data_IF_256480231419
#
_entry.id   IF_256480231419
#
_cell.length_a   1.000
_cell.length_b   1.000
_cell.length_c   1.000
_cell.angle_alpha   90.00
_cell.angle_beta   90.00
_cell.angle_gamma   90.00
#
_symmetry.space_group_name_H-M   'P 1'
#
loop_
_entity.id
_entity.type
_entity.pdbx_description
1 polymer ?
#
# COMPACT_ATOMS: atom_id res chain seq x y z
N UNK A 1 13.26 -8.37 4.19
CA UNK A 1 12.69 -8.38 2.77
C UNK A 1 11.20 -8.86 3.39
N UNK A 2 10.24 -8.41 3.39
CA UNK A 2 8.74 -8.42 4.01
C UNK A 2 8.47 -9.86 2.78
N UNK A 3 7.90 -11.12 3.02
CA UNK A 3 7.58 -11.95 1.89
C UNK A 3 6.12 -11.46 1.54
N UNK A 4 5.98 -10.71 0.23
CA UNK A 4 4.91 -10.10 -0.36
C UNK A 4 4.26 -11.50 -1.27
N UNK A 5 4.26 -12.79 -0.22
CA UNK A 5 3.28 -14.45 -0.58
C UNK A 5 1.93 -13.59 -0.92
N UNK A 6 1.32 -14.56 -1.78
CA UNK A 6 -0.06 -14.29 -1.91
C UNK A 6 -0.15 -15.21 -1.07
N UNK A 7 -1.65 -15.43 0.20
CA UNK A 7 -2.02 -16.63 0.58
C UNK A 7 -2.76 -18.02 -0.04
N UNK A 8 -2.96 -18.63 0.27
CA UNK A 8 -3.34 -19.79 -0.07
C UNK A 8 -4.90 -20.31 0.66
N UNK A 9 -5.51 -20.79 -0.13
CA UNK A 9 -7.00 -21.65 0.37
C UNK A 9 -6.73 -22.17 1.68
N UNK A 10 -7.40 -22.10 2.54
CA UNK A 10 -7.75 -22.50 4.02
C UNK A 10 -9.09 -23.01 4.07
N UNK A 11 -9.29 -24.31 4.64
CA UNK A 11 -10.46 -24.63 5.16
C UNK A 11 -10.82 -24.70 6.53
N UNK A 12 -11.92 -24.04 6.37
CA UNK A 12 -12.01 -23.96 7.80
C UNK A 12 -13.66 -24.24 8.22
N UNK A 13 -14.22 -25.51 8.31
CA UNK A 13 -15.14 -25.80 8.89
C UNK A 13 -15.78 -26.19 7.45
N UNK A 14 -17.17 -25.20 7.15
CA UNK A 14 -18.08 -25.27 6.49
C UNK A 14 -17.74 -24.09 5.57
N UNK A 15 -16.98 -23.41 5.38
CA UNK A 15 -16.64 -22.25 4.31
C UNK A 15 -15.11 -22.32 3.97
N UNK A 16 -14.21 -21.97 3.16
CA UNK A 16 -13.14 -21.69 2.32
C UNK A 16 -12.59 -20.29 2.80
N UNK A 17 -11.69 -20.26 3.28
CA UNK A 17 -10.86 -18.65 3.53
C UNK A 17 -9.45 -18.62 2.92
N UNK A 18 -9.56 -17.46 2.27
CA UNK A 18 -7.85 -17.09 1.51
C UNK A 18 -7.34 -15.37 3.03
N UNK A 19 -6.32 -15.58 2.59
CA UNK A 19 -5.80 -14.03 3.35
C UNK A 19 -4.36 -13.91 1.91
N UNK A 20 -4.74 -12.55 2.58
CA UNK A 20 -3.87 -11.58 1.68
C UNK A 20 -3.92 -12.11 -0.11
N UNK A 21 -5.32 -12.23 -0.59
CA UNK A 21 -5.18 -12.28 -2.07
C UNK A 21 -5.17 -11.05 -2.55
N UNK A 22 -4.68 -10.96 -3.82
CA UNK A 22 -4.34 -10.05 -4.28
C UNK A 22 -5.80 -9.79 -5.67
N UNK A 23 -6.30 -8.52 -5.24
CA UNK A 23 -7.52 -7.84 -6.06
C UNK A 23 -7.13 -8.04 -7.60
N UNK A 24 -7.58 -8.73 -8.82
CA UNK A 24 -7.07 -8.70 -10.49
C UNK A 24 -8.35 -8.14 -10.75
N UNK A 25 -9.34 -7.79 -10.24
CA UNK A 25 -10.11 -7.72 -11.43
C UNK A 25 -11.59 -6.90 -10.05
N UNK A 26 -12.42 -5.67 -10.09
CA UNK A 26 -13.07 -5.73 -9.76
C UNK A 26 -14.41 -5.05 -10.79
N UNK A 27 -15.49 -5.64 -10.52
CA UNK A 27 -16.91 -5.38 -11.02
C UNK A 27 -18.06 -5.37 -10.07
N UNK A 28 -18.75 -3.66 -10.22
CA UNK A 28 -19.60 -3.83 -9.52
C UNK A 28 -20.85 -2.67 -10.40
N UNK A 29 -21.99 -3.93 -10.34
CA UNK A 29 -23.07 -2.93 -10.42
C UNK A 29 -23.88 -2.55 -8.71
N UNK A 30 -24.66 -1.55 -8.94
CA UNK A 30 -25.44 -1.14 -8.02
C UNK A 30 -23.79 -0.72 -6.70
N UNK A 31 -24.64 -0.91 -5.36
CA UNK A 31 -24.09 -0.56 -4.17
C UNK A 31 -23.30 -1.96 -3.55
N UNK A 32 -23.65 -2.84 -3.65
CA UNK A 32 -22.73 -4.14 -3.34
C UNK A 32 -23.29 -5.24 -3.67
N UNK A 33 -23.57 -5.84 -5.03
CA UNK A 33 -23.76 -6.51 -5.90
C UNK A 33 -22.49 -6.90 -7.02
N UNK A 34 -22.02 -8.11 -7.56
CA UNK A 34 -20.69 -7.99 -8.32
C UNK A 34 -19.41 -8.75 -8.16
N UNK A 35 -18.63 -8.74 -9.16
CA UNK A 35 -17.50 -10.00 -8.03
C UNK A 35 -16.34 -9.30 -8.24
N UNK A 36 -15.40 -10.05 -7.51
CA UNK A 36 -14.04 -9.59 -7.94
C UNK A 36 -13.24 -10.70 -8.18
N UNK A 37 -12.22 -10.51 -8.99
CA UNK A 37 -10.67 -11.77 -8.93
C UNK A 37 -10.05 -11.25 -8.28
N UNK A 38 -9.85 -12.47 -7.96
CA UNK A 38 -8.34 -12.62 -6.96
C UNK A 38 -7.36 -13.73 -7.09
N UNK A 39 -6.54 -12.95 -6.91
CA UNK A 39 -4.90 -13.98 -7.56
C UNK A 39 -4.74 -14.93 -5.76
N UNK A 40 -4.46 -16.11 -5.56
CA UNK A 40 -3.50 -16.62 -4.48
C UNK A 40 -3.05 -17.61 -4.84
N UNK A 41 -2.25 -17.99 -3.86
CA UNK A 41 -1.30 -19.07 -3.90
C UNK A 41 -1.69 -20.58 -3.78
N UNK A 42 -1.26 -21.40 -4.45
CA UNK A 42 -1.15 -22.84 -4.70
C UNK A 42 -0.22 -23.66 -4.54
N UNK A 43 0.62 -24.33 -3.41
CA UNK A 43 1.55 -25.02 -3.28
C UNK A 43 0.87 -26.14 -4.55
N UNK A 44 2.18 -26.43 -4.71
CA UNK A 44 2.82 -27.43 -5.80
C UNK A 44 4.05 -28.32 -5.47
N UNK A 45 4.41 -29.36 -6.29
CA UNK A 45 5.21 -30.35 -6.21
C UNK A 45 6.88 -29.80 -5.95
N UNK A 46 7.34 -30.03 -4.67
CA UNK A 46 8.98 -29.71 -4.76
C UNK A 46 8.91 -28.25 -4.44
N UNK A 47 8.03 -27.82 -3.77
CA UNK A 47 7.81 -26.68 -2.72
C UNK A 47 7.82 -25.40 -3.97
N UNK A 48 7.41 -25.46 -5.27
CA UNK A 48 7.27 -24.67 -5.91
C UNK A 48 5.73 -23.95 -5.86
N UNK A 49 5.65 -22.88 -5.57
CA UNK A 49 3.79 -22.01 -5.48
C UNK A 49 3.57 -21.47 -6.76
N UNK A 50 2.52 -21.98 -7.37
CA UNK A 50 1.73 -21.46 -8.15
C UNK A 50 0.60 -20.70 -8.48
N UNK A 51 0.68 -19.48 -9.27
CA UNK A 51 -0.87 -18.52 -8.56
C UNK A 51 -2.04 -18.83 -9.66
N UNK A 52 -2.74 -18.98 -8.85
CA UNK A 52 -4.22 -18.95 -9.48
C UNK A 52 -4.94 -17.85 -9.02
N UNK A 53 -6.33 -17.94 -9.97
CA UNK A 53 -7.74 -16.75 -10.16
C UNK A 53 -8.48 -17.44 -9.66
N UNK A 54 -9.39 -16.61 -9.08
CA UNK A 54 -10.61 -17.44 -8.31
C UNK A 54 -11.65 -16.04 -8.23
N UNK A 55 -12.97 -16.33 -9.36
CA UNK A 55 -13.49 -14.83 -9.30
C UNK A 55 -14.67 -15.35 -7.48
N UNK A 56 -14.82 -14.38 -6.88
CA UNK A 56 -15.77 -14.33 -6.08
C UNK A 56 -16.75 -13.61 -5.97
N UNK A 57 -17.94 -13.85 -6.40
CA UNK A 57 -19.14 -13.32 -6.56
C UNK A 57 -19.98 -12.95 -5.13
N UNK A 58 -20.41 -11.25 -5.15
CA UNK A 58 -21.06 -10.35 -4.22
C UNK A 58 -21.91 -10.15 -3.98
N UNK A 59 -22.71 -10.45 -3.50
CA UNK A 59 -24.39 -9.81 -3.35
C UNK A 59 -24.43 -9.52 -2.00
N UNK A 60 -25.71 -8.96 -1.73
CA UNK A 60 -26.45 -8.02 -0.68
C UNK A 60 -26.29 -8.68 0.52
N UNK A 61 -26.16 -10.35 0.89
CA UNK A 61 -25.31 -11.18 2.03
C UNK A 61 -24.01 -11.02 2.17
N UNK A 62 -23.76 -10.59 1.07
CA UNK A 62 -21.89 -10.35 1.28
C UNK A 62 -21.04 -9.49 2.42
N UNK A 63 -20.77 -9.67 3.44
CA UNK A 63 -20.35 -8.34 4.59
C UNK A 63 -18.76 -8.00 3.37
N UNK A 64 -18.71 -6.39 3.12
CA UNK A 64 -17.56 -5.77 2.74
C UNK A 64 -17.10 -4.64 3.75
N UNK A 65 -16.12 -5.08 3.96
CA UNK A 65 -15.60 -4.15 4.99
C UNK A 65 -13.90 -3.86 4.93
N UNK A 66 -13.62 -2.92 5.22
CA UNK A 66 -12.22 -2.53 5.87
C UNK A 66 -11.33 -3.27 6.59
N UNK A 67 -10.31 -2.95 6.99
CA UNK A 67 -9.11 -3.69 8.30
C UNK A 67 -9.42 -3.14 9.38
N UNK A 68 -10.83 -1.97 9.65
CA UNK A 68 -10.75 -1.55 10.65
C UNK A 68 -12.54 -2.30 11.33
N UNK A 69 -12.72 -3.77 10.33
CA UNK A 69 -14.01 -3.63 10.21
C UNK A 69 -15.40 -2.86 9.73
N UNK A 70 -14.66 -1.50 9.76
CA UNK A 70 -16.19 -0.47 9.20
C UNK A 70 -16.92 -1.29 7.16
N UNK A 71 -17.57 -1.21 7.33
CA UNK A 71 -18.62 -1.56 6.06
C UNK A 71 -17.85 -0.48 5.09
N UNK A 72 -18.04 -1.27 4.16
CA UNK A 72 -17.50 -0.36 2.94
C UNK A 72 -18.08 -0.48 1.39
N UNK A 73 -18.30 0.17 0.30
CA UNK A 73 -18.72 -0.38 -0.78
C UNK A 73 -17.78 -1.14 -1.58
N UNK A 74 -18.04 -2.28 -2.49
CA UNK A 74 -17.15 -3.09 -3.32
C UNK A 74 -16.50 -1.66 -4.18
N UNK A 75 -17.42 -0.79 -4.35
CA UNK A 75 -16.62 0.28 -5.79
C UNK A 75 -15.29 0.67 -5.02
N UNK A 76 -15.47 0.68 -2.93
CA UNK A 76 -14.15 1.45 -2.66
C UNK A 76 -12.81 0.21 -2.92
N UNK A 77 -13.06 -1.30 -3.22
CA UNK A 77 -12.34 -2.22 -3.52
C UNK A 77 -11.60 -1.68 -4.98
N UNK A 78 -10.47 -1.32 -5.27
CA UNK A 78 -9.90 -1.14 -5.80
C UNK A 78 -8.72 -2.39 -6.70
N UNK A 79 -8.34 -3.10 -8.05
CA UNK A 79 -7.12 -3.54 -8.37
C UNK A 79 -6.10 -3.22 -7.65
N UNK A 80 -5.32 -4.66 -7.26
CA UNK A 80 -3.65 -4.31 -6.73
C UNK A 80 -4.08 -3.71 -5.08
N UNK A 81 -5.53 -3.66 -4.40
CA UNK A 81 -5.50 -4.23 -2.99
C UNK A 81 -5.70 -5.56 -2.40
N UNK A 82 -4.91 -5.86 -1.67
CA UNK A 82 -4.88 -7.08 -1.02
C UNK A 82 -6.49 -7.41 -0.04
N UNK A 83 -6.83 -8.55 0.01
CA UNK A 83 -8.38 -8.67 0.95
C UNK A 83 -8.32 -10.23 1.58
N UNK A 84 -8.47 -10.66 2.32
CA UNK A 84 -8.91 -11.48 2.82
C UNK A 84 -10.53 -11.80 2.94
N UNK A 85 -10.92 -13.29 2.34
CA UNK A 85 -12.39 -13.68 1.99
C UNK A 85 -12.56 -14.36 2.74
N UNK A 86 -13.91 -15.01 2.98
CA UNK A 86 -14.46 -15.79 3.35
C UNK A 86 -15.49 -16.64 2.21
N UNK A 87 -15.42 -17.89 1.65
CA UNK A 87 -16.54 -18.01 0.75
C UNK A 87 -16.74 -19.26 0.69
N UNK A 88 -17.65 -19.69 -0.01
CA UNK A 88 -18.33 -20.85 -0.19
C UNK A 88 -17.38 -22.02 -0.47
N UNK A 89 -17.36 -23.57 -0.32
CA UNK A 89 -17.11 -24.14 -0.69
C UNK A 89 -17.05 -24.87 -1.97
N UNK A 90 -18.32 -24.40 -2.69
CA UNK A 90 -19.21 -24.89 -3.39
C UNK A 90 -18.44 -23.84 -5.09
N UNK A 91 -17.74 -24.64 -5.58
CA UNK A 91 -17.04 -23.71 -6.53
C UNK A 91 -17.54 -24.40 -8.48
N UNK A 92 -17.86 -23.40 -9.30
CA UNK A 92 -17.99 -23.93 -10.70
C UNK A 92 -16.86 -24.32 -11.18
N UNK A 93 -17.13 -25.02 -12.76
CA UNK A 93 -15.96 -25.15 -13.22
C UNK A 93 -15.62 -24.54 -14.18
N UNK A 94 -15.51 -23.28 -14.23
CA UNK A 94 -15.37 -22.23 -15.08
C UNK A 94 -13.66 -21.83 -15.12
N UNK A 95 -13.26 -20.98 -16.19
CA UNK A 95 -11.72 -20.64 -15.84
C UNK A 95 -11.83 -19.12 -15.56
N UNK A 96 -11.27 -18.11 -15.05
CA UNK A 96 -11.51 -19.06 -13.68
C UNK A 96 -12.53 -19.36 -12.81
N UNK A 97 -12.14 -20.32 -11.55
CA UNK A 97 -13.39 -21.05 -11.16
C UNK A 97 -14.35 -19.91 -10.23
N UNK A 98 -15.59 -19.60 -9.67
CA UNK A 98 -16.46 -19.03 -9.29
C UNK A 98 -16.62 -19.59 -7.66
N UNK A 99 -17.30 -18.60 -6.73
CA UNK A 99 -17.39 -18.90 -5.34
C UNK A 99 -18.56 -17.90 -4.94
N UNK A 100 -19.18 -18.50 -4.10
CA UNK A 100 -20.04 -17.05 -3.89
C UNK A 100 -19.43 -16.69 -2.07
N UNK A 101 -18.99 -15.34 -2.06
CA UNK A 101 -18.37 -14.82 -0.72
C UNK A 101 -19.16 -14.57 0.05
N UNK A 102 -18.90 -14.31 1.34
CA UNK A 102 -19.53 -14.48 2.89
C UNK A 102 -19.00 -13.19 3.09
N UNK A 103 -17.70 -13.27 3.22
CA UNK A 103 -17.05 -11.52 3.69
C UNK A 103 -15.43 -11.74 2.57
N UNK A 104 -15.83 -9.98 2.53
CA UNK A 104 -14.17 -9.68 2.16
C UNK A 104 -13.83 -8.29 2.74
N UNK A 105 -12.61 -8.30 4.05
CA UNK A 105 -11.52 -7.69 4.32
C UNK A 105 -10.86 -6.74 3.13
N UNK A 106 -11.05 -5.89 3.41
CA UNK A 106 -9.71 -5.22 2.52
C UNK A 106 -8.83 -4.84 3.70
N UNK A 107 -7.12 -5.35 2.80
CA UNK A 107 -6.52 -5.29 3.78
C UNK A 107 -6.09 -3.42 3.39
N UNK A 108 -5.85 -2.91 3.92
CA UNK A 108 -4.76 -1.54 3.76
C UNK A 108 -3.69 -1.82 3.11
N UNK A 109 -3.40 -1.51 2.25
CA UNK A 109 -1.44 -1.51 1.67
C UNK A 109 -1.21 -0.68 2.90
N UNK A 110 0.46 -1.52 3.38
CA UNK A 110 1.13 -0.95 4.92
C UNK A 110 1.08 0.30 4.38
N UNK A 111 0.75 1.09 4.93
CA UNK A 111 0.79 2.61 5.11
C UNK A 111 2.59 2.73 5.25
N UNK A 112 3.46 2.97 4.42
CA UNK A 112 5.07 2.71 4.75
C UNK A 112 5.10 3.50 5.87
N UNK A 113 5.87 2.68 6.66
CA UNK A 113 5.73 2.85 8.52
C UNK A 113 6.75 4.62 8.40
N UNK A 114 6.58 5.46 8.57
CA UNK A 114 7.20 6.65 8.93
C UNK A 114 8.04 7.49 9.85
N UNK A 115 8.66 7.70 9.81
CA UNK A 115 9.48 8.58 10.61
C UNK A 115 9.83 9.89 10.84
N UNK A 116 9.69 10.61 11.47
CA UNK A 116 10.04 12.06 11.45
C UNK A 116 11.54 12.76 11.84
N UNK A 117 11.66 13.08 11.20
CA UNK A 117 12.97 13.43 11.81
C UNK A 117 13.27 15.32 11.02
N UNK A 118 14.07 16.07 12.23
CA UNK A 118 14.46 17.39 12.03
C UNK A 118 15.65 17.26 11.27
N UNK A 119 16.20 18.16 10.00
CA UNK A 119 17.36 18.02 9.57
C UNK A 119 17.40 19.29 8.75
N UNK A 120 18.86 19.64 9.19
CA UNK A 120 18.92 21.24 7.88
C UNK A 120 19.16 20.47 6.59
N UNK A 121 18.34 21.31 5.90
CA UNK A 121 18.27 21.69 4.21
C UNK A 121 20.11 21.90 3.94
N UNK A 122 20.79 21.19 3.40
CA UNK A 122 22.26 21.51 2.35
C UNK A 122 22.02 21.39 1.32
N UNK A 123 20.92 21.03 0.65
CA UNK A 123 20.98 21.55 -1.02
C UNK A 123 19.30 21.05 -1.81
N UNK A 124 19.28 21.99 -2.87
CA UNK A 124 17.61 21.21 -3.22
C UNK A 124 17.71 21.40 -4.55
N UNK A 125 17.24 20.04 -5.75
CA UNK A 125 17.35 19.84 -6.60
C UNK A 125 15.20 20.33 -6.80
N UNK A 126 15.56 21.14 -7.47
CA UNK A 126 13.97 22.20 -8.04
C UNK A 126 13.47 20.45 -9.55
N UNK A 127 14.86 20.43 -10.43
CA UNK A 127 14.26 20.05 -11.86
C UNK A 127 14.45 18.26 -11.34
N UNK A 128 15.25 17.77 -10.13
CA UNK A 128 14.72 16.27 -9.80
C UNK A 128 13.86 16.10 -8.83
N UNK A 129 13.45 16.70 -8.36
CA UNK A 129 12.09 16.67 -7.02
C UNK A 129 13.41 16.29 -6.13
N UNK A 130 14.50 16.57 -6.09
CA UNK A 130 15.36 15.70 -4.90
C UNK A 130 15.36 17.30 -3.14
N UNK A 131 15.29 16.81 -2.18
CA UNK A 131 16.20 17.39 -1.47
C UNK A 131 17.14 16.49 -0.45
N UNK A 132 18.40 17.18 -0.32
CA UNK A 132 19.80 16.61 0.93
C UNK A 132 19.39 17.51 2.14
N UNK A 133 19.14 16.91 3.05
CA UNK A 133 19.19 17.17 4.19
C UNK A 133 19.99 16.52 5.27
N UNK A 134 20.50 16.74 6.37
CA UNK A 134 21.74 16.04 6.75
C UNK A 134 22.74 17.17 7.87
N UNK A 135 23.81 16.83 7.99
CA UNK A 135 25.07 17.43 8.81
C UNK A 135 25.33 17.71 7.43
N UNK A 136 26.07 19.35 7.23
CA UNK A 136 26.73 19.74 6.59
C UNK A 136 28.33 18.90 6.82
N UNK A 137 28.75 18.74 5.56
CA UNK A 137 30.26 18.00 5.94
C UNK A 137 30.59 16.66 6.84
N UNK A 138 29.56 15.70 6.55
CA UNK A 138 29.11 14.35 6.97
C UNK A 138 28.33 13.80 5.93
N UNK A 139 28.61 13.34 4.90
CA UNK A 139 27.85 12.86 3.90
C UNK A 139 27.29 11.63 4.38
N UNK A 140 27.72 10.65 5.65
CA UNK A 140 27.18 9.73 5.99
C UNK A 140 25.90 10.11 7.45
N UNK A 141 25.63 11.44 7.49
CA UNK A 141 24.52 11.78 8.23
C UNK A 141 24.21 12.91 6.60
N UNK A 142 23.80 12.49 5.90
CA UNK A 142 22.90 13.20 5.25
C UNK A 142 22.13 12.31 4.66
N UNK A 143 20.91 12.51 4.16
CA UNK A 143 19.75 11.78 3.71
C UNK A 143 19.33 12.57 2.19
N UNK A 144 19.16 11.90 1.14
CA UNK A 144 18.35 12.43 0.10
C UNK A 144 16.70 11.95 -0.21
N UNK A 145 16.08 13.43 -0.41
CA UNK A 145 14.47 12.76 0.04
C UNK A 145 13.82 12.96 -1.51
N UNK A 146 13.16 12.18 -1.99
CA UNK A 146 12.70 12.26 -2.82
C UNK A 146 11.60 12.98 -3.23
N UNK A 147 10.97 13.55 -3.36
CA UNK A 147 9.74 14.93 -3.60
C UNK A 147 9.12 14.26 -4.48
N UNK A 148 7.50 14.12 -4.56
CA UNK A 148 6.51 13.82 -5.13
C UNK A 148 5.48 14.44 -5.04
N UNK A 149 4.52 14.41 -6.17
CA UNK A 149 3.41 15.52 -6.54
C UNK A 149 2.37 15.15 -5.18
N UNK A 150 2.79 14.59 -4.20
CA UNK A 150 2.14 14.24 -3.44
C UNK A 150 2.97 14.47 -1.65
N UNK A 151 3.86 14.72 -2.12
CA UNK A 151 4.43 15.45 -1.10
C UNK A 151 3.61 16.76 -0.16
N UNK A 152 3.65 17.16 0.80
CA UNK A 152 3.10 18.19 1.33
C UNK A 152 4.39 19.48 2.40
N UNK A 153 4.54 20.46 0.93
CA UNK A 153 5.61 21.43 1.73
C UNK A 153 4.76 22.89 2.48
N UNK A 154 5.66 23.08 3.85
CA UNK A 154 4.57 23.90 4.56
C UNK A 154 5.91 25.02 4.90
N UNK A 155 5.60 26.16 4.94
CA UNK A 155 6.50 27.16 5.53
C UNK A 155 6.14 27.30 7.21
N UNK A 156 6.90 27.94 7.81
CA UNK A 156 6.96 28.20 9.35
C UNK A 156 5.48 28.53 9.82
N UNK A 157 4.54 28.73 8.94
CA UNK A 157 3.04 29.20 9.33
C UNK A 157 1.69 28.55 9.20
N UNK A 158 2.85 27.05 8.31
CA UNK A 158 1.78 26.29 8.10
C UNK A 158 1.73 26.51 6.50
N UNK A 159 1.57 27.44 5.71
CA UNK A 159 1.35 27.55 5.06
C UNK A 159 1.74 26.50 3.80
N UNK A 160 1.11 25.96 2.64
CA UNK A 160 1.64 25.26 1.65
C UNK A 160 2.91 25.93 0.66
N UNK A 161 3.94 25.64 0.61
CA UNK A 161 5.08 26.54 -0.62
C UNK A 161 5.66 25.51 -1.21
N UNK A 162 6.49 25.77 -2.36
CA UNK A 162 7.00 24.36 -3.47
C UNK A 162 8.38 24.43 -2.85
N UNK A 163 8.59 23.29 -3.16
CA UNK A 163 10.15 22.66 -2.73
C UNK A 163 11.23 23.53 -2.93
N UNK A 164 11.37 24.37 -4.18
CA UNK A 164 12.15 25.82 -4.18
C UNK A 164 12.59 26.94 -3.65
N UNK A 165 11.10 27.16 -2.87
CA UNK A 165 11.01 28.19 -1.54
C UNK A 165 11.39 27.75 -0.42
N UNK A 166 12.23 26.12 -0.36
CA UNK A 166 13.30 26.27 0.83
C UNK A 166 14.39 26.59 0.41
N UNK A 167 15.43 27.05 1.29
CA UNK A 167 16.83 27.49 1.37
C UNK A 167 17.65 26.53 1.97
N UNK A 168 18.74 26.58 1.51
CA UNK A 168 20.11 25.72 2.46
C UNK A 168 20.26 26.24 3.38
N UNK A 169 20.58 25.98 4.84
CA UNK A 169 21.15 26.13 5.92
C UNK A 169 19.24 26.23 6.97
N UNK A 170 18.31 26.07 6.34
CA UNK A 170 16.93 25.88 6.73
C UNK A 170 16.79 24.97 7.72
N UNK A 171 16.11 24.80 9.35
CA UNK A 171 15.96 23.73 9.85
C UNK A 171 14.21 23.44 9.67
N UNK A 172 14.35 21.71 8.63
CA UNK A 172 12.87 21.14 8.39
C UNK A 172 12.85 20.05 9.51
N UNK A 173 11.55 19.70 9.33
CA UNK A 173 10.64 18.57 10.06
C UNK A 173 10.52 17.83 9.04
N UNK A 174 10.99 16.58 8.46
CA UNK A 174 10.62 15.85 7.70
C UNK A 174 9.89 14.27 7.94
N UNK A 175 8.76 14.14 7.52
CA UNK A 175 8.20 12.53 7.70
C UNK A 175 8.25 12.38 6.37
N UNK A 176 9.25 11.15 6.79
CA UNK A 176 9.30 10.52 5.19
C UNK A 176 9.30 8.66 5.62
N UNK A 177 9.05 7.92 4.15
CA UNK A 177 9.16 6.41 4.61
C UNK A 177 10.81 6.22 5.38
N UNK A 178 10.17 5.13 6.22
CA UNK A 178 11.43 4.49 7.05
C UNK A 178 11.95 3.38 6.63
N UNK A 179 11.96 3.43 5.42
CA UNK A 179 12.92 2.38 4.93
C UNK A 179 13.55 3.42 3.96
N UNK A 180 15.15 3.16 3.33
CA UNK A 180 16.12 4.28 2.80
C UNK A 180 16.86 3.24 1.81
N UNK A 181 17.43 3.54 1.06
CA UNK A 181 18.03 2.91 0.48
C UNK A 181 19.36 2.31 1.04
N UNK A 182 20.44 1.25 0.51
CA UNK A 182 21.81 1.21 0.98
C UNK A 182 23.21 1.88 0.71
N UNK A 183 22.43 3.43 -0.09
CA UNK A 183 23.36 3.97 -0.77
C UNK A 183 23.91 5.07 0.43
N UNK A 184 24.88 6.28 -0.20
CA UNK A 184 26.02 7.14 0.58
C UNK A 184 25.61 8.26 -0.02
N UNK A 185 24.85 9.27 0.34
CA UNK A 185 24.33 9.49 1.41
C UNK A 185 23.10 8.24 1.06
N UNK A 186 22.07 8.08 1.87
CA UNK A 186 20.84 7.10 1.85
C UNK A 186 19.93 8.11 1.54
N UNK A 187 18.69 7.47 0.42
CA UNK A 187 17.49 8.09 0.00
C UNK A 187 16.23 7.23 0.21
N UNK A 188 15.04 8.06 0.45
CA UNK A 188 13.90 8.10 1.21
C UNK A 188 12.75 8.68 0.61
N UNK A 189 11.56 8.72 0.28
CA UNK A 189 10.55 9.20 -0.14
C UNK A 189 9.89 10.27 1.31
N UNK A 190 9.78 11.64 1.53
CA UNK A 190 9.51 12.29 1.98
C UNK A 190 7.98 12.69 1.79
N UNK A 191 6.66 12.62 2.60
CA UNK A 191 5.87 13.31 2.78
C UNK A 191 5.21 14.51 3.06
N UNK A 192 6.45 14.51 4.02
CA UNK A 192 5.62 16.03 4.67
C UNK A 192 7.14 16.77 5.10
N UNK A 193 7.09 17.94 4.36
CA UNK A 193 8.27 18.70 5.21
C UNK A 193 7.67 20.29 5.75
N UNK A 194 8.26 20.34 6.81
CA UNK A 194 7.59 21.05 7.55
C UNK A 194 9.14 22.64 7.78
N UNK A 195 8.96 23.58 7.76
CA UNK A 195 10.24 24.45 8.16
C UNK A 195 9.43 25.04 9.70
N UNK A 196 10.95 24.80 10.00
CA UNK A 196 10.87 24.99 11.74
C UNK A 196 11.36 26.89 12.10
#
# INVERSE_FOLDING_TARGET
>A
MANDSLGSIITQGNFLRIDRALVEEVSSSGRNTGFIIISYSVPWQSGITTIQQLRLNINQNTAVMNSLGMPIRLSDIRRGMRVDATFSPNMTRSIPPQSAAFTIVTRQPSRPSVSTTTQRVVWIDCSNSQLLAGMPNNISRMTRYNITNSTIILNRNGLPIRLCDLRPGQLVEITHASFQTASIPPQTTAYRIQVR
#
